data_IF_762408029079
#
_entry.id   IF_762408029079
#
_cell.length_a   1.000
_cell.length_b   1.000
_cell.length_c   1.000
_cell.angle_alpha   90.00
_cell.angle_beta   90.00
_cell.angle_gamma   90.00
#
_symmetry.space_group_name_H-M   'P 1'
#
loop_
_entity.id
_entity.type
_entity.pdbx_description
1 polymer ?
#
# COMPACT_ATOMS: atom_id res chain seq x y z
N UNK A 1 22.89 45.01 -62.38
CA UNK A 1 21.90 45.70 -62.72
C UNK A 1 21.77 45.32 -60.92
N UNK A 2 21.17 46.80 -59.99
CA UNK A 2 21.04 46.34 -58.84
C UNK A 2 19.25 46.53 -58.20
N UNK A 3 18.86 45.53 -57.87
CA UNK A 3 17.60 46.39 -56.61
C UNK A 3 17.45 45.93 -55.43
N UNK A 4 17.78 46.54 -54.34
CA UNK A 4 18.10 46.59 -52.77
C UNK A 4 16.16 46.02 -52.80
N UNK A 5 16.06 45.22 -51.76
CA UNK A 5 14.77 45.46 -51.50
C UNK A 5 14.58 45.48 -50.10
N UNK A 6 13.71 46.55 -49.63
CA UNK A 6 13.81 47.26 -48.14
C UNK A 6 13.00 46.19 -46.94
N UNK A 7 14.00 46.03 -45.46
CA UNK A 7 13.42 45.48 -44.60
C UNK A 7 12.35 45.75 -43.90
N UNK A 8 11.32 45.67 -44.06
CA UNK A 8 10.09 46.32 -43.44
C UNK A 8 10.24 45.66 -41.82
N UNK A 9 10.46 45.98 -41.24
CA UNK A 9 10.39 45.17 -39.50
C UNK A 9 8.94 45.87 -38.88
N UNK A 10 8.30 44.98 -38.99
CA UNK A 10 6.47 45.41 -38.32
C UNK A 10 6.52 44.99 -36.81
N UNK A 11 7.23 45.84 -35.63
CA UNK A 11 6.67 45.12 -34.59
C UNK A 11 5.11 45.50 -34.12
N UNK A 12 4.85 44.58 -33.96
CA UNK A 12 3.16 44.24 -33.32
C UNK A 12 3.22 44.18 -31.68
N UNK A 13 2.79 45.41 -31.11
CA UNK A 13 2.75 45.34 -29.67
C UNK A 13 1.34 44.58 -29.60
N UNK A 14 1.35 43.61 -29.28
CA UNK A 14 0.29 42.62 -28.34
C UNK A 14 -0.30 43.26 -27.21
N UNK A 15 -1.15 44.19 -26.93
CA UNK A 15 -1.88 44.58 -25.81
C UNK A 15 -2.73 43.31 -25.69
N UNK A 16 -2.40 42.99 -24.04
CA UNK A 16 -3.31 41.87 -23.51
C UNK A 16 -4.39 41.82 -22.93
N UNK A 17 -5.12 41.07 -23.92
CA UNK A 17 -6.80 40.90 -23.47
C UNK A 17 -6.92 39.58 -22.29
N UNK A 18 -6.79 40.33 -21.29
CA UNK A 18 -7.55 39.03 -19.94
C UNK A 18 -9.05 38.93 -20.80
N UNK A 19 -8.03 37.47 -21.82
CA UNK A 19 -10.24 37.23 -21.47
C UNK A 19 -10.48 36.26 -20.58
N UNK A 20 -11.55 36.93 -19.44
CA UNK A 20 -12.07 35.88 -18.59
C UNK A 20 -12.72 34.61 -19.79
N UNK A 21 -11.95 33.82 -19.49
CA UNK A 21 -12.62 32.67 -19.39
C UNK A 21 -13.75 31.96 -18.63
N UNK A 22 -15.20 32.38 -19.36
CA UNK A 22 -16.20 32.03 -19.08
C UNK A 22 -16.20 30.22 -18.65
N UNK A 23 -16.24 30.00 -17.23
CA UNK A 23 -15.98 28.68 -17.04
C UNK A 23 -17.75 27.77 -17.61
N UNK A 24 -17.25 27.99 -18.72
CA UNK A 24 -17.77 26.43 -19.44
C UNK A 24 -17.87 25.25 -19.13
N UNK A 25 -18.52 24.54 -18.03
CA UNK A 25 -18.63 23.29 -17.29
C UNK A 25 -18.83 21.74 -17.27
N UNK A 26 -17.82 21.99 -19.25
CA UNK A 26 -16.76 21.31 -19.56
C UNK A 26 -16.28 20.35 -18.34
N UNK A 27 -16.05 19.57 -16.75
CA UNK A 27 -15.55 19.38 -16.25
C UNK A 27 -14.18 18.09 -17.04
N UNK A 28 -13.15 18.89 -17.50
CA UNK A 28 -12.08 18.08 -17.86
C UNK A 28 -12.27 16.73 -17.45
N UNK A 29 -11.97 15.45 -18.27
CA UNK A 29 -11.93 14.06 -17.29
C UNK A 29 -10.76 14.42 -16.59
N UNK A 30 -11.14 14.13 -15.07
CA UNK A 30 -9.95 14.35 -14.17
C UNK A 30 -9.06 12.74 -14.70
N UNK A 31 -7.87 13.10 -14.30
CA UNK A 31 -7.02 11.51 -14.63
C UNK A 31 -7.36 10.84 -13.20
N UNK A 32 -7.13 9.41 -14.08
CA UNK A 32 -7.67 8.52 -12.92
C UNK A 32 -6.64 8.40 -11.66
N UNK A 33 -7.05 8.17 -10.23
CA UNK A 33 -5.94 8.20 -9.52
C UNK A 33 -5.48 6.80 -9.25
N UNK A 34 -3.84 6.61 -8.96
CA UNK A 34 -3.64 5.44 -8.69
C UNK A 34 -3.13 5.44 -7.63
N UNK A 35 -3.46 4.10 -6.86
CA UNK A 35 -2.77 3.91 -5.38
C UNK A 35 -2.39 2.44 -5.17
N UNK A 36 -0.94 2.52 -4.40
CA UNK A 36 0.36 1.56 -4.24
C UNK A 36 -0.54 0.73 -3.25
N UNK A 37 -0.71 -0.54 -3.05
CA UNK A 37 -0.72 -1.54 -2.03
C UNK A 37 0.43 -2.58 -1.75
N UNK A 38 1.28 -2.23 -0.86
CA UNK A 38 2.15 -3.37 -0.25
C UNK A 38 1.96 -3.97 0.63
N UNK A 39 1.15 -5.61 0.47
CA UNK A 39 0.98 -5.84 1.54
C UNK A 39 1.97 -7.27 1.85
N UNK A 40 2.18 -7.78 3.19
CA UNK A 40 2.46 -9.08 3.56
C UNK A 40 1.75 -10.32 3.02
N UNK A 41 2.52 -11.92 3.53
CA UNK A 41 1.61 -12.95 2.65
C UNK A 41 0.31 -13.10 3.60
N UNK A 42 0.71 -12.25 4.79
CA UNK A 42 -0.95 -12.87 5.52
C UNK A 42 -2.26 -11.88 5.03
N UNK A 43 -2.23 -11.35 3.87
CA UNK A 43 -2.90 -10.52 3.41
C UNK A 43 -3.68 -9.27 4.23
N UNK A 44 -5.04 -8.75 4.11
CA UNK A 44 -5.12 -7.79 4.53
C UNK A 44 -6.40 -7.25 4.07
N UNK A 45 -6.92 -5.92 4.46
CA UNK A 45 -7.56 -4.99 3.63
C UNK A 45 -7.06 -3.72 3.21
N UNK A 46 -7.42 -3.05 1.82
CA UNK A 46 -6.75 -1.99 1.46
C UNK A 46 -7.90 -1.37 1.12
N UNK A 47 -7.99 0.07 0.91
CA UNK A 47 -8.96 0.91 0.82
C UNK A 47 -8.61 2.46 0.30
N UNK A 48 -9.65 2.74 -0.86
CA UNK A 48 -9.55 3.98 -1.49
C UNK A 48 -10.98 4.20 -1.72
N UNK A 49 -10.69 5.53 -1.46
CA UNK A 49 -12.40 7.03 -1.65
C UNK A 49 -12.49 7.29 -2.72
N UNK A 50 -13.52 7.14 -3.71
CA UNK A 50 -14.02 8.10 -4.56
C UNK A 50 -14.68 8.61 -5.12
N UNK A 51 -15.14 8.95 -5.82
CA UNK A 51 -15.45 10.75 -5.93
C UNK A 51 -17.19 10.54 -6.01
N UNK A 52 -17.14 9.50 -6.36
CA UNK A 52 -18.81 9.07 -6.30
C UNK A 52 -18.79 7.13 -6.00
N UNK A 53 -20.33 7.08 -5.21
CA UNK A 53 -20.91 5.83 -4.69
C UNK A 53 -21.51 4.97 -6.39
N UNK A 54 -21.46 5.58 -7.55
CA UNK A 54 -22.02 4.68 -8.74
C UNK A 54 -20.83 3.79 -9.26
N UNK A 55 -20.05 3.14 -8.65
CA UNK A 55 -19.21 2.27 -9.93
C UNK A 55 -19.27 1.03 -9.89
N UNK A 56 -18.15 0.58 -10.56
CA UNK A 56 -17.87 -0.91 -11.08
C UNK A 56 -16.76 -1.03 -10.44
N UNK A 57 -16.05 -2.64 -10.18
CA UNK A 57 -14.67 -3.17 -10.12
C UNK A 57 -14.82 -4.21 -10.77
N UNK A 58 -13.70 -3.90 -11.56
CA UNK A 58 -12.86 -4.75 -12.30
C UNK A 58 -11.61 -5.79 -11.47
N UNK A 59 -11.72 -6.89 -11.61
CA UNK A 59 -10.94 -7.55 -10.29
C UNK A 59 -10.67 -8.82 -11.54
N UNK A 60 -9.24 -9.07 -12.20
CA UNK A 60 -8.61 -10.01 -13.30
C UNK A 60 -9.60 -11.30 -12.72
N UNK A 61 -9.94 -12.29 -13.60
CA UNK A 61 -10.38 -13.73 -13.42
C UNK A 61 -9.37 -14.36 -12.62
N UNK A 62 -8.38 -13.99 -13.14
CA UNK A 62 -7.08 -15.13 -12.24
C UNK A 62 -6.87 -14.72 -10.67
N UNK A 63 -7.03 -13.29 -10.48
CA UNK A 63 -7.10 -12.96 -9.01
C UNK A 63 -8.38 -12.92 -8.02
N UNK A 64 -9.62 -13.43 -8.75
CA UNK A 64 -10.65 -13.74 -7.79
C UNK A 64 -10.40 -14.20 -6.96
N UNK A 65 -9.83 -15.35 -6.79
CA UNK A 65 -9.25 -16.44 -5.79
C UNK A 65 -8.76 -15.65 -4.73
N UNK A 66 -8.47 -14.69 -4.59
CA UNK A 66 -7.34 -13.96 -3.64
C UNK A 66 -7.67 -12.66 -3.15
N UNK A 67 -8.40 -12.00 -4.32
CA UNK A 67 -8.81 -10.67 -3.97
C UNK A 67 -10.43 -10.65 -4.08
N UNK A 68 -11.41 -9.84 -2.96
CA UNK A 68 -12.96 -9.90 -3.62
C UNK A 68 -12.72 -8.48 -2.71
N UNK A 69 -14.22 -8.17 -2.73
CA UNK A 69 -14.86 -6.66 -2.53
C UNK A 69 -15.41 -7.38 -1.12
N UNK A 70 -14.78 -6.09 -0.23
CA UNK A 70 -15.38 -6.63 1.66
C UNK A 70 -16.50 -5.97 1.66
N UNK A 71 -17.72 -6.78 2.29
CA UNK A 71 -18.33 -5.88 3.18
C UNK A 71 -18.48 -4.46 3.68
N UNK A 72 -17.36 -4.17 3.90
CA UNK A 72 -16.98 -3.28 4.79
C UNK A 72 -16.73 -1.67 3.65
N UNK A 73 -17.09 -1.85 2.34
CA UNK A 73 -16.98 -0.93 1.54
C UNK A 73 -18.66 -0.20 1.54
N UNK A 74 -18.87 1.02 1.20
CA UNK A 74 -19.83 1.60 2.02
C UNK A 74 -19.72 3.31 0.92
N UNK A 75 -20.82 3.41 0.40
CA UNK A 75 -20.96 4.34 -0.42
C UNK A 75 -19.56 4.88 -1.44
N UNK A 76 -18.75 6.07 -1.08
CA UNK A 76 -17.32 6.54 -1.93
C UNK A 76 -16.22 5.02 -1.61
N UNK A 77 -16.46 4.95 -0.37
CA UNK A 77 -14.92 4.14 0.07
C UNK A 77 -15.30 2.26 -0.24
N UNK A 78 -14.10 2.37 -1.32
CA UNK A 78 -14.03 1.35 -1.60
C UNK A 78 -12.97 0.42 -0.54
N UNK A 79 -13.19 -0.84 -0.22
CA UNK A 79 -12.33 -1.65 0.36
C UNK A 79 -12.64 -3.25 -0.13
N UNK A 80 -11.12 -3.97 -0.60
CA UNK A 80 -11.02 -5.13 -1.15
C UNK A 80 -10.53 -5.76 0.03
N UNK A 81 -10.38 -6.80 0.12
CA UNK A 81 -10.14 -8.36 1.22
C UNK A 81 -9.20 -8.92 0.22
N UNK A 82 -8.04 -8.98 0.67
CA UNK A 82 -7.05 -9.58 0.50
C UNK A 82 -6.54 -10.58 1.39
N UNK A 83 -6.50 -11.85 0.46
CA UNK A 83 -6.51 -13.44 1.17
C UNK A 83 -5.07 -13.50 1.97
N UNK A 84 -4.82 -14.75 2.41
CA UNK A 84 -3.17 -14.47 2.79
C UNK A 84 -2.72 -15.29 1.60
N UNK A 85 -1.46 -15.15 1.12
CA UNK A 85 -0.79 -15.98 0.33
C UNK A 85 -0.09 -16.91 0.89
N UNK A 86 -0.27 -18.02 -0.10
CA UNK A 86 -0.02 -18.99 0.96
C UNK A 86 0.98 -19.89 -0.26
N UNK A 87 1.71 -19.12 -1.04
CA UNK A 87 1.87 -19.64 -2.56
C UNK A 87 3.52 -19.47 -2.12
N UNK A 88 4.58 -19.60 -1.85
CA UNK A 88 6.03 -19.44 -1.77
C UNK A 88 6.45 -18.47 -2.90
N UNK A 89 5.79 -18.15 -3.31
CA UNK A 89 5.69 -16.47 -4.29
C UNK A 89 5.28 -14.94 -4.67
N UNK A 90 5.71 -14.33 -4.44
CA UNK A 90 5.37 -13.12 -4.70
C UNK A 90 4.17 -12.41 -5.93
N UNK A 91 3.32 -12.53 -5.49
CA UNK A 91 1.56 -12.08 -6.20
C UNK A 91 1.56 -10.83 -6.47
N UNK A 92 1.09 -10.05 -7.60
CA UNK A 92 0.63 -8.69 -7.73
C UNK A 92 -0.08 -8.28 -8.78
N UNK A 93 -1.57 -7.78 -7.98
CA UNK A 93 -2.95 -7.67 -9.40
C UNK A 93 -2.87 -6.06 -9.67
N UNK A 94 -3.64 -5.24 -10.52
CA UNK A 94 -4.33 -4.29 -10.59
C UNK A 94 -5.95 -4.44 -10.95
N UNK A 95 -6.43 -3.65 -10.07
CA UNK A 95 -7.96 -3.68 -10.23
C UNK A 95 -8.15 -2.44 -10.17
N UNK A 96 -9.09 -2.45 -11.44
CA UNK A 96 -9.76 -0.83 -12.01
C UNK A 96 -10.90 -0.76 -11.50
N UNK A 97 -11.21 0.53 -10.99
CA UNK A 97 -12.57 1.32 -10.66
C UNK A 97 -13.22 2.31 -11.98
N UNK A 98 -14.37 2.27 -12.35
CA UNK A 98 -14.86 2.84 -12.78
C UNK A 98 -15.92 3.14 -12.79
N UNK A 99 -16.35 4.92 -13.33
CA UNK A 99 -18.21 5.04 -13.28
C UNK A 99 -19.06 4.40 -14.02
N UNK A 100 -19.98 3.38 -13.48
CA UNK A 100 -20.72 2.70 -13.45
C UNK A 100 -21.72 3.03 -14.57
N UNK A 101 -22.03 4.47 -15.22
CA UNK A 101 -22.64 4.48 -15.98
C UNK A 101 -21.83 5.20 -17.40
N UNK A 102 -20.88 5.79 -17.30
CA UNK A 102 -19.71 6.08 -17.94
C UNK A 102 -19.10 5.08 -18.84
N UNK A 103 -18.23 4.25 -17.94
CA UNK A 103 -17.34 3.51 -18.05
C UNK A 103 -15.84 3.78 -17.94
N UNK A 104 -15.95 5.14 -17.25
CA UNK A 104 -14.42 6.30 -17.12
C UNK A 104 -13.93 5.90 -15.84
N UNK A 105 -12.28 5.46 -16.46
CA UNK A 105 -12.26 4.88 -15.17
C UNK A 105 -11.80 5.81 -13.98
N UNK A 106 -11.69 5.89 -12.52
CA UNK A 106 -11.94 6.64 -11.50
C UNK A 106 -10.21 6.38 -11.41
N UNK A 107 -10.43 4.76 -10.66
CA UNK A 107 -8.88 4.75 -9.58
C UNK A 107 -8.37 3.21 -10.51
N UNK A 108 -7.13 3.20 -10.15
CA UNK A 108 -6.21 2.01 -10.37
C UNK A 108 -5.88 1.36 -9.08
N UNK A 109 -5.66 0.51 -8.97
CA UNK A 109 -5.23 -0.61 -7.05
C UNK A 109 -4.46 -1.01 -7.35
N UNK A 110 -3.11 -0.76 -7.30
CA UNK A 110 -2.20 -1.75 -7.65
C UNK A 110 -1.79 -2.34 -6.22
N UNK A 111 -1.89 -3.92 -6.46
CA UNK A 111 -1.54 -4.44 -4.90
C UNK A 111 -1.00 -5.78 -5.23
N UNK A 112 0.59 -5.81 -4.84
CA UNK A 112 1.65 -6.66 -4.37
C UNK A 112 1.42 -7.11 -3.09
N UNK A 113 2.08 -8.06 -3.23
CA UNK A 113 1.59 -9.26 -1.93
C UNK A 113 2.63 -10.31 -2.00
N UNK A 114 3.76 -9.71 -0.73
CA UNK A 114 5.11 -10.64 -0.66
C UNK A 114 4.38 -12.63 -0.23
N UNK A 115 5.21 -13.28 -0.89
CA UNK A 115 5.63 -14.45 -0.89
C UNK A 115 5.44 -14.63 0.49
N UNK A 116 4.72 -16.03 0.89
CA UNK A 116 4.77 -16.87 2.37
C UNK A 116 6.16 -17.57 2.46
N UNK A 117 7.13 -16.77 3.26
CA UNK A 117 8.42 -17.19 3.95
C UNK A 117 8.33 -17.43 5.34
N UNK A 118 9.08 -18.65 5.18
CA UNK A 118 9.12 -19.22 7.22
C UNK A 118 9.54 -18.04 7.72
N UNK A 119 10.66 -17.35 7.13
CA UNK A 119 11.61 -16.34 7.78
C UNK A 119 10.88 -14.62 7.90
N UNK A 120 9.59 -14.29 6.91
CA UNK A 120 9.00 -13.41 7.30
C UNK A 120 8.06 -13.49 7.78
N UNK A 121 8.83 -13.39 9.48
CA UNK A 121 7.80 -13.44 10.83
C UNK A 121 7.75 -11.90 11.12
N UNK A 122 6.35 -11.32 11.12
CA UNK A 122 6.25 -9.71 11.40
C UNK A 122 7.12 -9.60 12.70
N UNK A 123 7.29 -10.38 13.63
CA UNK A 123 8.04 -10.42 15.12
C UNK A 123 9.29 -11.10 14.67
N UNK A 124 10.38 -10.70 15.14
CA UNK A 124 11.27 -11.43 14.87
C UNK A 124 12.16 -11.37 16.60
N UNK A 125 12.88 -12.73 16.80
CA UNK A 125 13.26 -12.66 18.46
C UNK A 125 14.74 -12.29 17.84
N UNK A 126 15.15 -10.92 18.27
CA UNK A 126 16.48 -10.09 18.20
C UNK A 126 17.58 -10.65 19.06
N UNK A 127 17.35 -10.62 20.17
CA UNK A 127 17.98 -11.83 21.36
C UNK A 127 17.11 -12.13 22.63
N UNK A 128 18.05 -13.37 22.69
CA UNK A 128 17.72 -14.26 23.94
C UNK A 128 18.51 -14.54 24.72
N UNK A 129 18.70 -14.40 26.14
CA UNK A 129 19.55 -14.38 27.10
C UNK A 129 19.29 -15.08 28.44
N UNK A 130 19.99 -16.07 28.55
CA UNK A 130 19.48 -16.94 29.55
C UNK A 130 20.59 -17.61 30.57
N UNK A 131 20.20 -17.01 32.06
CA UNK A 131 21.01 -17.30 32.48
C UNK A 131 21.68 -19.23 33.05
N UNK A 132 22.91 -19.52 33.14
CA UNK A 132 23.66 -20.62 33.60
C UNK A 132 25.12 -20.48 33.78
N UNK A 133 25.10 -19.82 34.29
CA UNK A 133 26.62 -19.23 35.07
C UNK A 133 26.66 -19.82 36.84
N UNK A 134 27.19 -20.49 36.41
CA UNK A 134 28.00 -20.97 38.17
C UNK A 134 27.69 -19.55 38.85
N UNK A 135 27.11 -20.36 40.22
CA UNK A 135 26.88 -19.23 41.65
C UNK A 135 28.51 -19.24 42.15
N UNK A 136 29.22 -18.19 41.79
CA UNK A 136 30.59 -18.18 42.31
C UNK A 136 30.85 -18.63 43.95
N UNK A 137 29.57 -18.57 44.84
CA UNK A 137 30.11 -19.14 46.11
C UNK A 137 29.36 -20.68 46.03
N UNK A 138 28.84 -21.68 45.10
CA UNK A 138 28.74 -22.71 45.75
C UNK A 138 28.74 -23.29 44.00
N UNK A 139 29.47 -22.70 42.92
CA UNK A 139 29.59 -23.24 41.72
C UNK A 139 28.42 -24.46 41.04
N UNK A 140 27.17 -24.10 41.88
CA UNK A 140 25.77 -24.41 41.08
C UNK A 140 25.40 -23.57 40.00
N UNK A 141 24.74 -24.18 39.07
CA UNK A 141 24.27 -23.40 38.09
C UNK A 141 23.05 -22.33 38.89
N UNK A 142 23.12 -20.99 38.72
CA UNK A 142 21.88 -20.43 38.90
C UNK A 142 20.46 -20.79 37.75
N UNK A 143 19.44 -21.34 38.97
CA UNK A 143 18.34 -21.25 38.32
C UNK A 143 17.31 -20.38 38.74
N UNK A 144 17.81 -19.15 38.94
CA UNK A 144 17.30 -17.76 39.24
C UNK A 144 16.74 -17.33 37.59
N UNK A 145 15.46 -16.90 37.66
CA UNK A 145 14.97 -17.18 36.34
C UNK A 145 14.53 -15.37 35.97
N UNK A 146 15.19 -14.67 36.98
CA UNK A 146 15.30 -13.06 36.70
C UNK A 146 15.98 -12.00 35.91
N UNK A 147 16.63 -13.39 35.51
CA UNK A 147 18.05 -12.50 34.57
C UNK A 147 17.48 -13.08 32.89
N UNK A 148 16.82 -13.83 32.65
CA UNK A 148 16.21 -14.28 31.90
C UNK A 148 15.56 -13.32 31.03
N UNK A 149 15.67 -12.74 29.68
CA UNK A 149 14.78 -11.96 28.74
C UNK A 149 14.91 -12.57 27.28
N UNK A 150 13.93 -12.07 26.27
CA UNK A 150 13.44 -12.16 24.95
C UNK A 150 13.14 -10.89 24.50
N UNK A 151 14.08 -10.13 23.44
CA UNK A 151 13.68 -9.27 23.18
C UNK A 151 13.23 -9.85 21.80
N UNK A 152 11.75 -8.94 21.36
CA UNK A 152 11.34 -9.14 20.28
C UNK A 152 11.11 -7.91 19.38
N UNK A 153 11.65 -8.12 18.60
CA UNK A 153 11.56 -6.92 17.46
C UNK A 153 10.39 -6.59 16.79
N UNK A 154 10.07 -5.50 16.06
CA UNK A 154 8.97 -5.44 14.90
C UNK A 154 9.56 -5.01 14.23
N UNK A 155 9.85 -6.80 12.83
CA UNK A 155 10.43 -6.65 11.65
C UNK A 155 9.44 -5.68 10.40
N UNK A 156 8.67 -5.11 10.41
CA UNK A 156 8.04 -4.28 9.87
C UNK A 156 7.88 -3.04 10.02
N UNK A 157 7.56 -2.23 8.77
CA UNK A 157 7.69 -0.63 8.84
C UNK A 157 5.97 0.18 9.40
N UNK A 158 5.87 -0.94 10.27
CA UNK A 158 3.78 -0.88 10.51
C UNK A 158 3.79 -0.86 12.13
N UNK A 159 3.19 -0.58 12.40
CA UNK A 159 2.73 -0.86 13.91
C UNK A 159 1.97 -2.24 13.89
N UNK A 160 3.08 -2.49 15.05
CA UNK A 160 1.93 -4.41 15.06
C UNK A 160 1.76 -4.02 16.39
N UNK A 161 0.26 -5.14 16.69
CA UNK A 161 -0.32 -5.02 18.41
C UNK A 161 0.46 -6.55 18.52
N UNK A 162 1.02 -6.60 20.00
CA UNK A 162 1.35 -7.91 20.60
C UNK A 162 0.30 -8.84 21.07
N UNK A 163 -0.70 -8.42 21.10
CA UNK A 163 -2.33 -8.93 21.65
C UNK A 163 -2.16 -10.37 21.06
N UNK A 164 -2.09 -11.15 21.93
CA UNK A 164 -2.19 -12.76 21.50
C UNK A 164 -0.44 -13.39 21.07
N UNK A 165 0.51 -12.50 21.81
CA UNK A 165 1.38 -13.33 21.44
C UNK A 165 2.12 -14.26 22.76
N UNK A 166 1.71 -15.35 22.06
CA UNK A 166 2.90 -16.34 23.38
C UNK A 166 3.56 -16.71 23.38
N UNK A 167 4.57 -16.65 24.28
CA UNK A 167 6.04 -17.07 24.14
C UNK A 167 6.19 -17.95 25.32
N UNK A 168 6.48 -19.22 24.80
CA UNK A 168 6.75 -20.56 25.42
C UNK A 168 7.97 -21.16 25.70
N UNK A 169 8.42 -21.19 26.69
CA UNK A 169 9.71 -21.48 27.24
C UNK A 169 9.70 -23.25 27.69
N UNK A 170 10.14 -24.27 27.35
CA UNK A 170 10.46 -25.72 27.64
C UNK A 170 11.83 -25.80 28.65
N UNK A 171 11.23 -26.21 29.90
CA UNK A 171 12.29 -26.70 30.75
C UNK A 171 13.01 -27.94 30.86
#
# INVERSE_FOLDING_TARGET
MRKLFAMLTVVALATGMTACSDDDGTETPKDPTTTNFNLRARGGNVMVTLTTSDYTIDIPAADADWIGLSEQSQGEVVVLSVKPNTTGAERSTTVTLAEKTTGTTLAYMNIKQSENSLYSGDFLIEESFFTSCPLPATGKVDKAHGDQYIKIRNNTDQDLYADGLLIITSS
#
